data_IF_970402198109
#
_entry.id   IF_970402198109
#
_cell.length_a   1.000
_cell.length_b   1.000
_cell.length_c   1.000
_cell.angle_alpha   90.00
_cell.angle_beta   90.00
_cell.angle_gamma   90.00
#
_symmetry.space_group_name_H-M   'P 1'
#
loop_
_entity.id
_entity.type
_entity.pdbx_description
1 polymer ?
#
# COMPACT_ATOMS: atom_id res chain seq x y z
N UNK A 1 -39.79 66.45 -6.27
CA UNK A 1 -38.28 65.99 -6.20
C UNK A 1 -37.88 65.45 -5.41
N UNK A 2 -38.62 65.12 -4.56
CA UNK A 2 -38.48 64.27 -2.90
C UNK A 2 -39.15 63.07 -2.99
N UNK A 3 -39.49 62.15 -4.10
CA UNK A 3 -39.88 60.73 -4.09
C UNK A 3 -38.46 59.91 -4.94
N UNK A 4 -37.68 60.04 -5.41
CA UNK A 4 -36.46 59.66 -6.23
C UNK A 4 -35.70 59.44 -5.46
N UNK A 5 -34.94 60.07 -4.37
CA UNK A 5 -34.11 60.18 -3.48
C UNK A 5 -34.44 58.67 -2.38
N UNK A 6 -35.25 58.61 -2.17
CA UNK A 6 -35.85 57.05 -1.00
C UNK A 6 -35.60 55.57 -1.71
N UNK A 7 -35.53 55.65 -3.02
CA UNK A 7 -35.69 54.33 -4.17
C UNK A 7 -33.78 54.04 -3.76
N UNK A 8 -33.17 54.96 -4.31
CA UNK A 8 -31.19 54.88 -4.33
C UNK A 8 -30.73 53.95 -3.16
N UNK A 9 -31.63 54.48 -1.94
CA UNK A 9 -31.53 54.20 -0.96
C UNK A 9 -31.36 52.68 -0.14
N UNK A 10 -32.86 52.39 -0.68
CA UNK A 10 -33.31 50.59 -0.32
C UNK A 10 -32.13 49.80 -1.71
N UNK A 11 -32.01 50.00 -2.69
CA UNK A 11 -31.45 49.64 -3.72
C UNK A 11 -29.91 49.31 -3.33
N UNK A 12 -29.05 49.72 -2.78
CA UNK A 12 -27.92 50.12 -1.64
C UNK A 12 -27.66 48.68 -0.61
N UNK A 13 -28.93 48.79 0.12
CA UNK A 13 -29.03 47.88 1.59
C UNK A 13 -29.27 46.84 0.57
N UNK A 14 -30.62 46.56 -0.28
CA UNK A 14 -30.02 45.19 -0.91
C UNK A 14 -29.25 44.75 -1.18
N UNK A 15 -28.47 45.26 -2.38
CA UNK A 15 -26.97 44.55 -2.86
C UNK A 15 -25.54 44.30 -1.83
N UNK A 16 -26.05 44.42 -0.65
CA UNK A 16 -25.47 44.85 0.27
C UNK A 16 -25.77 43.44 1.19
N UNK A 17 -26.73 42.86 1.35
CA UNK A 17 -27.31 41.89 1.97
C UNK A 17 -27.01 40.98 1.03
N UNK A 18 -27.19 40.85 0.08
CA UNK A 18 -27.26 39.96 -1.27
C UNK A 18 -25.28 39.35 -1.28
N UNK A 19 -24.20 40.48 -1.39
CA UNK A 19 -23.23 40.09 -1.04
C UNK A 19 -22.60 39.90 0.41
N UNK A 20 -23.14 39.77 1.60
CA UNK A 20 -23.16 39.33 2.77
C UNK A 20 -23.78 37.80 2.50
N UNK A 21 -24.73 38.00 1.91
CA UNK A 21 -25.34 36.21 1.93
C UNK A 21 -24.40 35.32 0.71
N UNK A 22 -23.61 36.11 -0.41
CA UNK A 22 -22.75 35.23 -1.14
C UNK A 22 -21.63 34.76 -0.62
N UNK A 23 -20.89 35.77 0.03
CA UNK A 23 -19.80 35.51 0.96
C UNK A 23 -20.05 34.76 2.25
N UNK A 24 -21.09 34.50 2.80
CA UNK A 24 -21.29 33.63 3.81
C UNK A 24 -21.76 32.16 3.03
N UNK A 25 -22.35 32.24 2.50
CA UNK A 25 -22.21 30.94 1.27
C UNK A 25 -21.35 30.34 0.92
N UNK A 26 -20.21 31.16 0.51
CA UNK A 26 -18.56 30.85 0.29
C UNK A 26 -18.04 30.69 1.22
N UNK A 27 -18.15 31.22 2.80
CA UNK A 27 -17.10 30.53 3.82
C UNK A 27 -18.24 29.27 4.91
N UNK A 28 -19.06 29.06 4.35
CA UNK A 28 -19.85 27.92 5.27
C UNK A 28 -19.60 26.95 4.34
N UNK A 29 -18.72 26.94 3.21
CA UNK A 29 -17.74 25.34 2.94
C UNK A 29 -16.74 25.33 3.78
N UNK A 30 -17.95 25.00 5.31
CA UNK A 30 -17.17 24.21 6.16
C UNK A 30 -17.17 22.70 5.24
N UNK A 31 -16.05 22.09 5.04
CA UNK A 31 -16.03 20.55 4.33
C UNK A 31 -17.01 19.58 5.30
N UNK A 32 -17.99 19.74 4.86
CA UNK A 32 -18.99 18.79 5.74
C UNK A 32 -18.13 17.90 4.24
N UNK A 33 -17.53 16.96 4.73
CA UNK A 33 -17.29 15.00 4.01
C UNK A 33 -19.07 14.77 4.17
N UNK A 34 -19.97 15.25 3.46
CA UNK A 34 -21.19 15.12 3.26
C UNK A 34 -20.86 13.44 2.57
N UNK A 35 -21.59 12.25 3.47
CA UNK A 35 -21.24 10.82 3.34
C UNK A 35 -22.13 10.96 2.26
N UNK A 36 -21.42 11.29 0.31
CA UNK A 36 -21.85 10.23 -0.53
C UNK A 36 -21.61 8.89 -0.53
N UNK A 37 -21.84 7.85 0.10
CA UNK A 37 -21.92 6.76 0.15
C UNK A 37 -20.22 5.88 0.74
N UNK A 38 -21.26 5.38 1.72
CA UNK A 38 -20.32 4.73 2.75
C UNK A 38 -18.92 3.89 2.03
N UNK A 39 -17.89 3.93 2.49
CA UNK A 39 -16.90 3.44 1.91
C UNK A 39 -16.20 3.89 0.44
N UNK A 40 -16.50 4.95 0.35
CA UNK A 40 -16.21 5.57 -1.18
C UNK A 40 -15.29 6.64 -0.91
N UNK A 41 -14.12 6.51 -1.54
CA UNK A 41 -12.82 7.48 -1.12
C UNK A 41 -13.39 8.88 -1.72
N UNK A 42 -13.24 9.93 -0.92
CA UNK A 42 -12.62 11.08 -1.43
C UNK A 42 -11.63 11.25 -2.73
N UNK A 43 -11.91 12.55 -3.74
CA UNK A 43 -10.69 12.83 -4.45
C UNK A 43 -8.93 12.37 -3.87
N UNK A 44 -8.26 12.03 -4.54
CA UNK A 44 -6.79 11.58 -4.51
C UNK A 44 -6.96 10.27 -3.47
N UNK A 45 -8.16 10.28 -2.70
CA UNK A 45 -8.31 8.66 -1.52
C UNK A 45 -8.12 7.26 -2.46
N UNK A 46 -7.74 6.12 -1.50
CA UNK A 46 -8.08 4.87 -2.46
C UNK A 46 -8.30 4.40 -0.92
N UNK A 47 -9.04 3.47 -1.05
CA UNK A 47 -9.86 3.14 -0.28
C UNK A 47 -9.06 1.27 0.28
N UNK A 48 -8.65 1.82 1.57
CA UNK A 48 -8.02 0.19 2.25
C UNK A 48 -9.05 -0.43 2.98
N UNK A 49 -10.07 -0.39 2.64
CA UNK A 49 -11.17 -1.04 2.61
C UNK A 49 -12.46 -0.70 2.46
N UNK A 50 -12.82 -2.24 1.38
CA UNK A 50 -13.62 -1.98 0.14
C UNK A 50 -15.09 -1.90 0.53
N UNK A 51 -14.81 -1.77 1.72
CA UNK A 51 -16.64 -2.45 2.33
C UNK A 51 -17.02 -3.74 2.51
N UNK A 52 -17.13 -4.40 2.04
CA UNK A 52 -17.93 -5.88 1.17
C UNK A 52 -17.29 -6.99 1.81
N UNK A 53 -15.67 -6.87 2.39
CA UNK A 53 -14.41 -8.07 2.45
C UNK A 53 -13.08 -7.72 3.20
N UNK A 54 -12.52 -8.78 3.46
CA UNK A 54 -11.11 -8.55 3.87
C UNK A 54 -9.80 -8.06 2.95
N UNK A 55 -10.67 -8.21 2.01
CA UNK A 55 -9.22 -8.02 0.75
C UNK A 55 -8.54 -6.84 1.12
N UNK A 56 -7.25 -7.17 0.90
CA UNK A 56 -6.06 -6.03 1.16
C UNK A 56 -5.93 -6.03 2.34
N UNK A 57 -6.21 -6.70 3.31
CA UNK A 57 -5.49 -7.08 4.94
C UNK A 57 -5.28 -8.64 5.23
N UNK A 58 -4.65 -8.11 6.12
CA UNK A 58 -4.11 -10.00 6.92
C UNK A 58 -4.46 -9.80 8.37
N UNK A 59 -4.89 -10.95 9.27
CA UNK A 59 -3.87 -10.92 10.29
C UNK A 59 -2.99 -10.30 10.81
N UNK A 60 -2.64 -9.60 12.03
CA UNK A 60 -1.51 -9.34 12.40
C UNK A 60 -0.81 -10.17 13.03
N UNK A 61 0.50 -11.14 13.07
CA UNK A 61 0.92 -12.05 13.77
C UNK A 61 1.12 -11.89 15.36
N UNK A 62 1.08 -12.91 16.08
CA UNK A 62 0.84 -12.50 17.69
C UNK A 62 2.22 -12.43 18.27
N UNK A 63 2.19 -11.34 19.38
CA UNK A 63 3.36 -11.23 20.07
C UNK A 63 4.42 -13.05 20.07
N UNK A 64 5.34 -13.12 19.90
CA UNK A 64 6.36 -11.78 19.71
C UNK A 64 6.62 -11.20 18.34
N UNK A 65 6.10 -11.87 17.45
CA UNK A 65 5.94 -11.38 15.98
C UNK A 65 5.66 -10.66 15.10
N UNK A 66 4.76 -9.35 15.64
CA UNK A 66 3.92 -8.41 15.73
C UNK A 66 4.64 -7.53 15.92
N UNK A 67 6.07 -7.62 16.30
CA UNK A 67 7.26 -6.82 16.37
C UNK A 67 7.75 -6.74 14.55
N UNK A 68 8.08 -5.72 14.12
CA UNK A 68 8.11 -6.35 12.65
C UNK A 68 10.00 -6.54 12.33
N UNK A 69 10.38 -6.51 13.28
CA UNK A 69 11.94 -6.83 13.28
C UNK A 69 12.26 -8.10 14.38
N UNK A 70 11.43 -8.73 14.78
CA UNK A 70 11.38 -10.16 14.99
C UNK A 70 10.87 -10.76 13.64
N UNK A 71 9.68 -10.58 13.51
CA UNK A 71 9.04 -11.16 12.58
C UNK A 71 9.61 -11.58 10.82
N UNK A 72 10.90 -10.28 10.60
CA UNK A 72 11.83 -10.48 9.74
C UNK A 72 12.70 -11.36 9.57
N UNK A 73 12.95 -11.97 10.74
CA UNK A 73 13.94 -12.96 11.05
C UNK A 73 13.30 -14.89 11.16
N UNK A 74 12.04 -14.57 10.39
CA UNK A 74 11.35 -15.78 10.11
C UNK A 74 11.64 -16.74 9.19
N UNK A 75 11.76 -17.68 9.19
CA UNK A 75 12.34 -18.54 7.65
C UNK A 75 11.09 -18.61 7.06
N UNK A 76 10.76 -18.44 6.10
CA UNK A 76 9.59 -18.18 4.86
C UNK A 76 8.59 -19.66 5.64
N UNK A 77 8.70 -20.82 5.58
CA UNK A 77 7.89 -21.48 6.38
C UNK A 77 7.27 -21.20 7.42
N UNK A 78 8.25 -20.50 8.39
CA UNK A 78 8.03 -20.59 9.52
C UNK A 78 6.89 -19.12 9.60
N UNK A 79 7.37 -18.09 9.16
CA UNK A 79 6.38 -17.35 8.47
C UNK A 79 4.92 -17.44 7.92
N UNK A 80 4.55 -18.68 7.06
CA UNK A 80 3.55 -18.84 6.80
C UNK A 80 2.85 -19.92 8.35
N UNK A 81 3.46 -20.27 8.56
CA UNK A 81 2.60 -21.72 9.76
C UNK A 81 2.23 -20.05 10.30
N UNK A 82 2.63 -19.47 10.88
CA UNK A 82 2.48 -18.26 11.71
C UNK A 82 1.29 -16.89 10.95
N UNK A 83 1.33 -17.06 10.28
CA UNK A 83 0.66 -16.15 9.31
C UNK A 83 -0.79 -16.98 8.91
N UNK A 84 -0.81 -18.09 8.47
CA UNK A 84 -2.17 -18.59 8.56
C UNK A 84 -3.00 -18.81 9.91
N UNK A 85 -2.21 -18.85 11.18
CA UNK A 85 -2.76 -18.86 12.26
C UNK A 85 -3.26 -17.45 12.55
N UNK A 86 -2.47 -16.27 12.05
CA UNK A 86 -2.95 -14.80 12.37
C UNK A 86 -4.12 -15.20 11.45
N UNK A 87 -4.20 -15.32 10.23
CA UNK A 87 -5.34 -15.09 9.00
C UNK A 87 -6.81 -15.84 9.32
N UNK A 88 -6.08 -17.23 10.60
CA UNK A 88 -7.40 -17.90 10.83
C UNK A 88 -8.35 -17.00 12.13
N UNK A 89 -7.30 -16.29 12.82
CA UNK A 89 -7.87 -15.23 13.84
C UNK A 89 -8.70 -14.09 13.46
N UNK A 90 -8.07 -13.89 12.25
CA UNK A 90 -9.18 -12.34 11.37
C UNK A 90 -10.19 -13.03 10.74
N UNK A 91 -10.39 -14.07 10.25
CA UNK A 91 -11.69 -14.17 9.49
C UNK A 91 -12.22 -15.01 10.75
N UNK A 92 -12.04 -15.41 12.16
CA UNK A 92 -12.93 -15.59 12.68
C UNK A 92 -13.49 -14.06 13.42
N UNK A 93 -12.70 -13.30 13.92
CA UNK A 93 -12.95 -12.31 14.69
C UNK A 93 -13.37 -11.12 14.52
N UNK A 94 -12.68 -10.80 13.07
CA UNK A 94 -13.12 -9.46 12.12
C UNK A 94 -13.90 -9.84 10.98
N UNK A 95 -15.26 -8.91 11.39
CA UNK A 95 -16.34 -8.97 10.41
C UNK A 95 -17.04 -8.05 9.66
N UNK A 96 -17.25 -8.43 8.34
CA UNK A 96 -17.96 -7.45 7.87
C UNK A 96 -19.26 -7.55 7.60
N UNK A 97 -20.20 -6.35 8.28
CA UNK A 97 -21.09 -6.23 8.24
C UNK A 97 -21.79 -4.82 7.43
N UNK A 98 -22.81 -4.55 6.85
CA UNK A 98 -23.60 -3.68 6.38
C UNK A 98 -22.31 -2.33 5.59
N UNK A 99 -21.28 -2.46 5.45
CA UNK A 99 -19.74 -1.79 4.89
C UNK A 99 -19.23 -1.28 6.18
N UNK A 100 -19.31 -2.13 7.43
CA UNK A 100 -18.91 -2.10 8.67
C UNK A 100 -17.92 -2.84 9.03
N UNK A 101 -16.56 -2.10 9.31
CA UNK A 101 -15.53 -3.63 9.73
C UNK A 101 -15.76 -3.77 11.29
N UNK A 102 -15.95 -4.48 11.52
CA UNK A 102 -16.10 -5.10 12.76
C UNK A 102 -15.46 -5.85 13.41
N UNK A 103 -15.04 -5.80 14.88
CA UNK A 103 -13.79 -6.60 15.74
C UNK A 103 -15.00 -6.89 16.91
N UNK A 104 -14.52 -8.32 17.59
CA UNK A 104 -16.10 -8.51 18.41
C UNK A 104 -14.96 -8.55 19.72
N UNK A 105 -13.88 -8.17 19.73
CA UNK A 105 -12.59 -7.56 20.82
C UNK A 105 -11.93 -9.28 21.35
N UNK A 106 -12.04 -10.23 20.55
CA UNK A 106 -11.00 -11.38 20.61
C UNK A 106 -9.92 -11.16 19.49
N UNK A 107 -8.84 -12.27 19.65
CA UNK A 107 -8.21 -12.81 18.02
C UNK A 107 -6.76 -11.72 18.16
N UNK A 108 -6.52 -11.63 17.19
CA UNK A 108 -5.30 -10.63 16.74
C UNK A 108 -5.82 -9.30 15.90
N UNK A 109 -5.09 -8.49 16.19
CA UNK A 109 -4.77 -7.21 15.18
C UNK A 109 -4.88 -7.09 14.12
N UNK A 110 -5.62 -6.82 13.14
CA UNK A 110 -6.12 -6.68 11.14
C UNK A 110 -4.58 -5.77 11.01
N UNK A 111 -3.80 -6.06 9.89
CA UNK A 111 -2.19 -5.13 9.18
C UNK A 111 -2.87 -4.92 7.78
N UNK A 112 -2.52 -4.24 6.84
CA UNK A 112 -2.23 -4.20 5.88
C UNK A 112 -1.57 -5.17 4.93
N UNK A 113 -1.90 -5.69 3.24
CA UNK A 113 -0.89 -6.31 2.52
C UNK A 113 0.43 -5.96 2.70
N UNK A 114 0.68 -4.62 2.28
CA UNK A 114 1.43 -3.73 1.71
C UNK A 114 1.81 -3.27 2.75
N UNK A 115 2.96 -2.04 2.34
CA UNK A 115 3.93 -1.58 3.05
C UNK A 115 3.53 -0.22 2.64
N UNK A 116 3.17 1.25 3.64
CA UNK A 116 3.34 2.57 3.24
C UNK A 116 4.16 3.28 3.73
N UNK A 117 4.71 4.44 2.75
CA UNK A 117 6.03 5.34 3.38
C UNK A 117 5.07 6.43 3.60
N UNK A 118 5.35 7.95 3.16
CA UNK A 118 4.25 8.91 3.51
C UNK A 118 2.96 8.65 2.83
N UNK A 119 1.99 9.26 4.15
CA UNK A 119 0.56 9.10 3.48
C UNK A 119 -0.22 9.74 4.74
N UNK A 120 -1.39 10.40 3.82
CA UNK A 120 -2.49 11.27 4.63
C UNK A 120 -3.98 9.36 4.69
N UNK A 121 -4.53 9.55 6.35
CA UNK A 121 -4.65 8.42 6.34
C UNK A 121 -6.57 8.87 6.69
N UNK A 122 -7.66 8.42 6.27
CA UNK A 122 -8.83 9.12 6.94
C UNK A 122 -9.03 7.29 7.44
N UNK A 123 -10.11 7.63 8.16
CA UNK A 123 -10.43 6.46 9.00
C UNK A 123 -11.45 6.74 10.38
N UNK A 124 -12.87 6.35 9.85
CA UNK A 124 -14.06 6.30 11.15
C UNK A 124 -13.78 5.64 11.67
N UNK A 125 -13.81 5.10 13.27
CA UNK A 125 -13.93 4.17 14.62
C UNK A 125 -14.71 4.59 14.97
N UNK A 126 -15.18 3.57 15.73
CA UNK A 126 -16.52 4.03 16.91
C UNK A 126 -16.23 2.57 18.09
N UNK A 127 -16.34 3.11 19.66
CA UNK A 127 -16.10 1.99 20.63
C UNK A 127 -17.30 1.84 20.89
N UNK A 128 -17.49 0.38 21.02
CA UNK A 128 -18.90 -0.21 21.01
C UNK A 128 -19.32 0.00 22.43
N UNK A 129 -18.46 -0.14 23.38
CA UNK A 129 -19.21 -0.25 24.94
C UNK A 129 -17.99 0.73 25.81
N UNK A 130 -18.37 1.50 26.58
CA UNK A 130 -17.82 1.88 27.81
C UNK A 130 -16.41 1.06 28.21
N UNK A 131 -15.61 2.19 28.25
CA UNK A 131 -13.86 1.65 28.71
C UNK A 131 -13.62 0.89 27.50
N UNK A 132 -13.61 1.12 26.42
CA UNK A 132 -13.06 0.45 24.99
C UNK A 132 -11.81 1.32 24.89
N UNK A 133 -10.62 0.44 24.36
CA UNK A 133 -9.64 0.63 23.87
C UNK A 133 -9.22 0.09 22.90
N UNK A 134 -8.29 0.77 21.47
CA UNK A 134 -7.47 0.43 20.41
C UNK A 134 -6.99 1.27 20.05
N UNK A 135 -6.22 0.62 18.85
CA UNK A 135 -5.00 1.66 18.18
C UNK A 135 -5.28 1.85 16.99
N UNK A 136 -4.56 2.62 16.33
CA UNK A 136 -4.06 2.64 14.71
C UNK A 136 -2.27 2.75 14.73
N UNK A 137 -1.42 1.79 14.43
CA UNK A 137 -0.59 1.56 14.07
C UNK A 137 0.38 2.30 12.90
N UNK A 138 1.49 3.25 12.59
CA UNK A 138 1.46 4.15 11.92
C UNK A 138 2.59 3.15 11.12
N UNK A 139 3.32 2.39 10.28
CA UNK A 139 4.15 1.78 9.56
C UNK A 139 4.89 0.97 10.53
N UNK A 140 3.99 -0.46 11.19
CA UNK A 140 3.74 -1.34 12.13
C UNK A 140 4.49 -0.56 13.45
N UNK A 141 4.19 0.34 14.03
CA UNK A 141 4.90 1.04 14.90
C UNK A 141 3.59 1.35 15.71
N UNK A 142 3.56 1.28 17.15
CA UNK A 142 2.25 1.55 17.69
C UNK A 142 2.73 2.99 18.61
N UNK A 143 1.24 4.03 18.23
CA UNK A 143 0.46 3.44 18.13
C UNK A 143 -0.45 5.37 18.46
N UNK A 144 -1.35 4.96 17.35
CA UNK A 144 -2.39 6.65 17.18
C UNK A 144 -3.54 5.61 18.46
N UNK A 145 -3.41 6.36 19.79
CA UNK A 145 -4.09 5.60 20.59
C UNK A 145 -5.87 5.76 20.62
N UNK A 146 -6.79 5.11 20.71
CA UNK A 146 -8.12 4.92 21.32
C UNK A 146 -8.92 4.78 21.90
N UNK A 147 -9.21 5.65 23.01
CA UNK A 147 -9.52 5.21 23.98
C UNK A 147 -10.78 6.06 24.95
N UNK A 148 -11.79 5.22 25.55
CA UNK A 148 -13.13 5.95 26.24
C UNK A 148 -11.93 6.87 26.82
N UNK A 149 -12.45 8.63 26.73
CA UNK A 149 -12.37 9.46 27.33
C UNK A 149 -12.85 9.68 28.85
N UNK A 150 -13.85 8.60 28.55
CA UNK A 150 -15.23 8.88 30.24
C UNK A 150 -13.70 8.47 31.33
N UNK A 151 -12.75 7.41 30.48
CA UNK A 151 -11.94 6.45 31.45
C UNK A 151 -11.15 7.27 31.84
N UNK A 152 -10.23 7.46 30.46
CA UNK A 152 -8.70 8.25 29.81
C UNK A 152 -8.82 9.65 29.79
N UNK A 153 -8.68 10.90 30.79
CA UNK A 153 -9.38 11.87 30.54
C UNK A 153 -8.42 12.64 29.44
N UNK A 154 -7.59 12.05 28.80
CA UNK A 154 -6.81 12.94 27.52
C UNK A 154 -7.38 12.91 26.38
N UNK A 155 -8.41 11.88 26.30
CA UNK A 155 -8.75 11.55 25.04
C UNK A 155 -8.00 10.73 24.46
N UNK A 156 -8.74 10.68 22.69
CA UNK A 156 -8.15 9.94 21.17
C UNK A 156 -7.09 10.51 20.85
N UNK A 157 -6.23 9.86 20.45
CA UNK A 157 -5.54 10.35 18.67
C UNK A 157 -4.07 10.84 19.40
N UNK A 158 -3.37 10.51 20.55
CA UNK A 158 -2.64 10.71 21.20
C UNK A 158 -1.07 9.51 20.66
N UNK A 159 -0.04 10.04 20.39
CA UNK A 159 0.74 9.24 20.28
C UNK A 159 1.91 8.63 21.44
N UNK A 160 0.72 7.46 21.57
CA UNK A 160 0.75 6.52 23.39
C UNK A 160 1.99 6.39 23.49
N UNK A 161 2.92 6.16 22.90
CA UNK A 161 4.31 5.25 23.29
C UNK A 161 5.34 6.07 23.03
N UNK A 162 5.14 7.39 22.63
CA UNK A 162 6.62 8.27 22.89
C UNK A 162 6.88 8.75 24.38
N UNK A 163 8.20 8.96 24.04
CA UNK A 163 8.63 8.72 25.12
C UNK A 163 9.34 10.09 25.95
N UNK A 164 10.22 10.59 24.09
CA UNK A 164 11.23 11.99 24.22
C UNK A 164 9.97 12.90 23.67
N UNK A 165 8.86 12.46 22.85
CA UNK A 165 8.42 13.79 22.07
C UNK A 165 7.11 13.56 22.97
N UNK A 166 6.17 14.82 22.25
CA UNK A 166 4.82 14.46 22.88
C UNK A 166 3.61 13.34 22.66
N UNK A 167 3.19 12.82 23.80
CA UNK A 167 2.37 11.45 23.59
C UNK A 167 1.00 11.80 23.81
N UNK A 168 0.76 13.20 24.08
CA UNK A 168 -1.07 13.20 24.66
C UNK A 168 -0.97 14.10 23.42
N UNK A 169 -2.94 14.16 23.06
CA UNK A 169 -3.15 15.17 22.22
C UNK A 169 -3.60 16.15 23.07
N UNK A 170 -3.46 17.36 22.30
CA UNK A 170 -3.67 18.97 22.44
C UNK A 170 -5.03 19.45 23.04
N UNK A 171 -5.80 18.44 23.25
CA UNK A 171 -7.38 18.48 23.60
C UNK A 171 -7.87 17.24 23.63
N UNK A 172 -8.97 16.98 24.50
CA UNK A 172 -10.27 15.69 24.20
C UNK A 172 -10.95 16.28 22.89
N UNK A 173 -11.12 15.82 21.61
CA UNK A 173 -12.18 16.06 20.43
C UNK A 173 -13.06 14.49 20.14
N UNK A 174 -12.76 13.80 20.97
CA UNK A 174 -14.12 12.63 20.90
C UNK A 174 -15.30 12.84 20.96
N UNK A 175 -16.09 12.04 20.40
CA UNK A 175 -17.73 12.10 20.32
C UNK A 175 -17.84 10.91 21.67
N UNK A 176 -19.24 11.28 21.81
CA UNK A 176 -19.54 10.05 23.40
C UNK A 176 -19.40 9.22 22.95
N UNK A 177 -19.26 7.88 23.68
CA UNK A 177 -19.19 6.38 23.40
C UNK A 177 -20.83 5.91 22.47
N UNK A 178 -20.48 4.79 21.45
CA UNK A 178 -21.22 4.72 20.64
C UNK A 178 -21.53 5.71 19.59
N UNK A 179 -21.14 7.05 19.38
CA UNK A 179 -20.81 7.63 18.16
C UNK A 179 -19.67 7.49 17.40
N UNK A 180 -19.60 7.71 15.86
CA UNK A 180 -18.36 7.58 14.71
C UNK A 180 -17.41 8.95 15.40
N UNK A 181 -16.63 8.72 15.26
CA UNK A 181 -14.86 9.47 15.61
C UNK A 181 -14.42 9.81 13.86
N UNK A 182 -13.79 10.51 13.18
CA UNK A 182 -13.13 10.50 12.12
C UNK A 182 -11.86 10.88 12.40
N UNK A 183 -10.98 10.22 12.27
CA UNK A 183 -9.50 10.47 12.31
C UNK A 183 -9.06 10.52 10.86
N UNK A 184 -8.40 12.34 10.53
CA UNK A 184 -7.13 12.27 9.93
C UNK A 184 -5.97 12.90 10.16
N UNK A 185 -5.07 11.37 9.80
CA UNK A 185 -4.08 11.09 10.20
C UNK A 185 -2.70 11.38 8.84
N UNK A 186 -1.67 12.39 8.67
CA UNK A 186 -1.17 12.58 7.59
C UNK A 186 0.36 12.28 8.86
N UNK A 187 1.01 11.85 7.71
CA UNK A 187 2.57 10.95 8.03
C UNK A 187 2.97 11.10 6.95
N UNK A 188 4.61 12.28 7.30
CA UNK A 188 5.55 12.57 6.62
C UNK A 188 6.58 12.32 6.85
N UNK A 189 7.57 11.46 6.68
CA UNK A 189 8.84 11.46 6.97
C UNK A 189 8.85 10.71 8.54
N UNK A 190 9.38 10.80 9.71
CA UNK A 190 9.00 10.81 11.02
C UNK A 190 8.06 11.46 11.64
N UNK A 191 7.03 12.27 11.09
CA UNK A 191 6.26 13.61 11.43
C UNK A 191 4.85 13.28 11.26
N UNK A 192 3.83 13.03 12.52
CA UNK A 192 2.49 12.86 12.73
C UNK A 192 1.82 13.63 12.43
N UNK A 193 0.81 14.34 11.75
CA UNK A 193 -0.46 15.56 12.32
C UNK A 193 -1.23 14.61 12.17
N UNK A 194 -2.59 15.02 13.12
CA UNK A 194 -3.53 14.13 13.67
C UNK A 194 -4.87 15.47 13.97
N UNK A 195 -5.75 15.36 12.65
CA UNK A 195 -6.95 15.82 13.43
C UNK A 195 -8.38 15.02 13.35
N UNK A 196 -8.80 15.12 14.64
CA UNK A 196 -9.95 14.67 15.26
C UNK A 196 -11.25 15.03 15.12
N UNK A 197 -11.89 14.32 14.49
CA UNK A 197 -13.42 15.12 14.31
C UNK A 197 -13.35 16.90 13.87
N UNK A 198 -12.14 16.88 13.23
CA UNK A 198 -11.87 18.04 12.09
C UNK A 198 -10.94 18.90 13.57
N UNK A 199 -10.62 18.57 14.84
CA UNK A 199 -9.95 19.28 15.22
C UNK A 199 -8.57 18.76 15.52
N UNK A 200 -7.37 19.61 15.31
CA UNK A 200 -6.08 19.36 15.19
C UNK A 200 -5.76 19.29 16.69
N UNK A 201 -5.60 18.24 17.28
CA UNK A 201 -5.03 17.41 17.77
C UNK A 201 -3.56 17.39 18.10
N UNK A 202 -2.70 16.89 17.29
CA UNK A 202 -1.06 16.81 17.17
C UNK A 202 -0.45 17.20 16.16
N UNK A 203 -0.03 18.30 16.18
CA UNK A 203 0.58 18.94 15.44
C UNK A 203 2.61 18.36 15.03
N UNK A 204 2.60 17.89 13.73
CA UNK A 204 4.06 17.64 13.40
C UNK A 204 4.68 17.24 14.40
N UNK A 205 4.46 15.92 15.11
CA UNK A 205 4.94 15.22 16.17
C UNK A 205 5.32 14.04 16.03
N UNK A 206 7.04 14.36 15.96
CA UNK A 206 7.74 12.99 15.82
C UNK A 206 7.17 11.52 16.54
N UNK A 207 6.71 10.36 16.13
CA UNK A 207 6.57 9.37 16.28
C UNK A 207 7.77 8.39 16.97
N UNK A 208 8.03 7.95 17.86
CA UNK A 208 9.52 7.39 18.15
C UNK A 208 9.23 5.53 17.69
N UNK A 209 10.16 5.54 17.44
CA UNK A 209 10.06 3.79 16.88
C UNK A 209 10.39 3.11 18.08
N UNK A 210 8.86 2.59 18.43
CA UNK A 210 8.76 1.75 19.60
C UNK A 210 9.72 0.33 19.70
N UNK A 211 9.73 0.00 18.72
CA UNK A 211 10.72 -1.69 18.66
C UNK A 211 11.89 -1.80 18.60
N UNK A 212 12.57 -0.04 18.50
CA UNK A 212 13.65 -0.10 18.94
C UNK A 212 14.08 1.61 18.94
N UNK A 213 14.42 1.86 19.99
CA UNK A 213 14.69 3.57 20.48
C UNK A 213 15.67 3.91 19.97
N UNK A 214 16.80 3.33 20.20
CA UNK A 214 17.98 3.64 19.19
C UNK A 214 17.72 4.13 17.99
N UNK A 215 16.61 4.12 17.11
CA UNK A 215 16.34 4.24 15.75
C UNK A 215 15.17 4.74 15.31
N UNK A 216 15.36 5.63 14.32
CA UNK A 216 13.62 6.36 13.49
C UNK A 216 13.17 5.24 13.23
N UNK A 217 11.61 6.23 13.23
CA UNK A 217 10.86 5.04 12.66
C UNK A 217 11.09 4.46 11.48
N UNK A 218 10.44 3.16 11.58
CA UNK A 218 10.87 2.55 9.41
C UNK A 218 10.13 3.40 8.61
N UNK A 219 10.84 3.39 7.35
CA UNK A 219 10.64 4.39 6.01
C UNK A 219 9.35 4.08 5.88
N UNK A 220 8.90 2.53 5.29
CA UNK A 220 7.83 2.38 5.41
C UNK A 220 7.21 1.24 6.52
N UNK A 221 5.60 0.33 6.41
CA UNK A 221 5.50 -0.79 6.77
C UNK A 221 4.03 -0.44 6.91
N UNK A 222 2.97 -1.41 7.54
CA UNK A 222 1.89 -1.50 7.59
C UNK A 222 1.51 -0.56 8.36
N UNK A 223 -0.04 -0.38 7.67
CA UNK A 223 -1.26 0.55 9.05
C UNK A 223 -1.88 -0.77 9.71
N UNK A 224 -2.12 -0.79 10.63
CA UNK A 224 -2.70 -1.75 12.12
C UNK A 224 -3.95 -1.36 12.57
N UNK A 225 -4.77 -2.21 12.62
CA UNK A 225 -6.04 -1.88 13.71
C UNK A 225 -5.71 -2.60 14.74
N UNK A 226 -5.54 -1.97 16.00
CA UNK A 226 -5.24 -3.01 17.10
C UNK A 226 -6.32 -3.49 17.88
N UNK A 227 -6.07 -4.57 18.03
CA UNK A 227 -7.05 -5.32 19.25
C UNK A 227 -6.39 -5.11 20.28
N UNK A 228 -7.23 -4.46 21.23
CA UNK A 228 -7.18 -4.12 22.67
C UNK A 228 -8.02 -5.13 23.95
N UNK A 229 -8.72 -6.22 22.94
CA UNK A 229 -9.92 -6.90 24.21
C UNK A 229 -11.41 -6.26 23.80
N UNK A 230 -11.19 -5.12 23.31
CA UNK A 230 -12.83 -4.46 23.13
C UNK A 230 -13.22 -4.27 21.80
N UNK A 231 -14.14 -4.56 21.72
CA UNK A 231 -15.26 -4.66 20.56
C UNK A 231 -14.73 -2.94 19.85
N UNK A 232 -14.78 -3.18 18.83
CA UNK A 232 -14.60 -1.96 18.11
C UNK A 232 -14.59 -1.63 16.73
N UNK A 233 -15.57 -0.99 15.55
CA UNK A 233 -16.20 -1.29 14.73
C UNK A 233 -15.16 0.63 13.77
N UNK A 234 -15.02 -0.27 12.47
CA UNK A 234 -14.42 1.07 11.51
C UNK A 234 -15.11 0.76 10.53
N UNK A 235 -14.82 1.88 9.14
CA UNK A 235 -15.50 2.21 8.76
C UNK A 235 -14.94 3.31 7.55
N UNK A 236 -15.11 3.99 6.02
CA UNK A 236 -14.40 4.85 5.13
C UNK A 236 -12.44 4.61 5.61
N UNK A 237 -12.07 3.99 5.38
CA UNK A 237 -10.69 3.81 5.99
C UNK A 237 -10.07 3.90 4.42
N UNK A 238 -9.53 4.95 4.42
CA UNK A 238 -8.94 5.44 3.10
C UNK A 238 -7.25 6.26 3.18
N UNK A 239 -6.60 5.91 2.40
CA UNK A 239 -5.27 6.24 2.28
C UNK A 239 -5.57 7.43 0.86
N UNK A 240 -4.30 8.47 1.06
CA UNK A 240 -3.61 9.37 0.17
C UNK A 240 -1.87 8.91 0.48
N UNK A 241 -1.33 8.18 -0.58
CA UNK A 241 0.00 8.24 -0.28
C UNK A 241 0.38 9.54 -1.04
N UNK A 242 1.80 10.49 -0.55
CA UNK A 242 2.13 11.13 -0.42
C UNK A 242 3.48 11.18 -1.16
N UNK A 243 3.46 11.13 -2.59
CA UNK A 243 4.97 10.47 -3.45
C UNK A 243 6.07 11.20 -2.57
N UNK A 244 6.89 10.63 -2.31
CA UNK A 244 8.45 10.96 -2.08
C UNK A 244 9.10 11.14 -3.82
N UNK A 245 9.60 12.12 -3.82
CA UNK A 245 10.28 12.63 -5.06
C UNK A 245 11.87 11.92 -4.95
N UNK A 246 11.55 10.37 -4.25
CA UNK A 246 12.92 9.78 -4.65
C UNK A 246 12.93 9.59 -6.03
N UNK A 247 14.18 10.24 -6.86
CA UNK A 247 14.86 9.89 -8.24
C UNK A 247 15.66 9.09 -8.32
N UNK A 248 16.02 8.05 -8.92
CA UNK A 248 16.17 7.17 -9.09
C UNK A 248 17.58 7.01 -8.28
N UNK A 249 17.44 6.01 -7.72
CA UNK A 249 18.84 5.68 -6.55
C UNK A 249 19.58 4.29 -6.79
N UNK A 250 20.81 4.41 -6.67
CA UNK A 250 21.68 3.41 -6.96
C UNK A 250 21.56 2.34 -5.50
N UNK A 251 22.64 1.12 -5.42
CA UNK A 251 22.52 0.00 -4.72
C UNK A 251 23.00 1.17 -3.32
N UNK A 252 21.99 1.02 -2.22
CA UNK A 252 21.81 1.23 -0.73
C UNK A 252 23.42 0.24 -0.40
N UNK A 253 24.33 1.07 0.93
CA UNK A 253 25.46 -0.03 1.52
C UNK A 253 24.60 -1.35 1.70
N UNK A 254 23.44 -1.30 2.39
CA UNK A 254 23.39 -3.01 2.94
C UNK A 254 22.81 -3.55 1.33
N UNK A 255 22.25 -3.06 0.53
CA UNK A 255 21.91 -4.12 -1.21
C UNK A 255 23.73 -4.14 -1.07
N UNK A 256 24.54 -3.40 -1.51
CA UNK A 256 26.35 -3.75 -1.84
C UNK A 256 26.71 -5.12 -0.92
N UNK A 257 26.51 -4.68 0.51
CA UNK A 257 26.43 -5.91 1.44
C UNK A 257 25.94 -6.90 1.40
N UNK A 258 24.92 -6.96 1.14
CA UNK A 258 24.01 -8.08 0.84
C UNK A 258 24.67 -9.08 -0.17
N UNK A 259 25.25 -8.24 -1.40
CA UNK A 259 25.52 -8.48 -2.98
C UNK A 259 24.64 -8.38 -3.73
N UNK A 260 24.15 -7.56 -3.99
CA UNK A 260 23.48 -6.96 -5.24
C UNK A 260 24.23 -6.51 -6.04
N UNK A 261 23.64 -6.15 -7.25
CA UNK A 261 24.53 -5.54 -8.35
C UNK A 261 23.34 -4.97 -9.08
N UNK A 262 23.67 -3.58 -9.59
CA UNK A 262 22.60 -3.16 -10.36
C UNK A 262 22.93 -3.65 -12.03
N UNK A 263 21.79 -4.14 -12.62
CA UNK A 263 21.46 -4.31 -13.89
C UNK A 263 21.41 -3.05 -15.13
N UNK A 264 21.13 -1.69 -14.45
CA UNK A 264 20.96 -0.47 -15.32
C UNK A 264 21.76 0.23 -14.77
N UNK A 265 22.51 1.21 -15.37
CA UNK A 265 23.67 2.12 -15.42
C UNK A 265 23.07 3.31 -15.25
N UNK A 266 21.53 3.53 -15.47
CA UNK A 266 20.88 4.77 -15.11
C UNK A 266 21.46 5.99 -16.45
N UNK A 267 22.10 5.25 -17.85
CA UNK A 267 22.35 6.11 -18.55
C UNK A 267 21.83 5.51 -19.85
N UNK A 268 22.24 4.47 -20.25
CA UNK A 268 21.58 3.49 -21.70
C UNK A 268 21.71 2.00 -21.20
N UNK A 269 20.66 1.36 -22.27
CA UNK A 269 20.70 0.27 -22.38
C UNK A 269 22.16 -0.87 -22.27
N UNK A 270 22.74 -0.38 -22.43
CA UNK A 270 24.58 -1.33 -21.96
C UNK A 270 24.07 -2.57 -21.06
N UNK A 271 24.30 -3.40 -21.32
CA UNK A 271 24.43 -4.57 -21.00
C UNK A 271 22.52 -5.37 -21.11
N UNK A 272 21.55 -4.86 -22.28
CA UNK A 272 20.30 -5.46 -22.29
C UNK A 272 20.50 -5.89 -23.32
N UNK A 273 19.55 -6.72 -23.85
CA UNK A 273 19.36 -7.63 -24.97
C UNK A 273 18.03 -7.37 -25.20
N UNK A 274 17.94 -7.66 -26.51
CA UNK A 274 16.14 -8.04 -27.20
C UNK A 274 16.18 -6.98 -28.22
N UNK A 275 14.68 -6.45 -27.57
CA UNK A 275 13.87 -5.16 -28.94
C UNK A 275 14.09 -4.49 -27.96
N UNK A 276 15.45 -3.74 -27.60
CA UNK A 276 15.89 -2.55 -27.27
C UNK A 276 15.63 -1.07 -27.86
N UNK A 277 14.98 -1.10 -29.21
CA UNK A 277 14.64 -0.14 -30.24
C UNK A 277 13.21 0.63 -29.10
N UNK A 278 12.10 -0.62 -29.13
CA UNK A 278 11.30 0.01 -27.85
C UNK A 278 11.62 0.34 -26.91
N UNK A 279 12.65 0.76 -26.08
CA UNK A 279 12.77 0.71 -25.12
C UNK A 279 13.88 2.63 -24.96
N UNK A 280 13.76 3.02 -23.99
CA UNK A 280 14.73 4.75 -24.04
C UNK A 280 15.06 4.65 -22.36
N UNK A 281 16.47 5.01 -22.11
CA UNK A 281 16.81 5.10 -21.00
C UNK A 281 16.71 6.61 -20.81
N UNK A 282 16.24 7.25 -19.91
CA UNK A 282 15.86 8.39 -19.66
C UNK A 282 15.81 9.00 -17.86
N UNK A 283 16.82 9.69 -18.03
CA UNK A 283 16.39 10.36 -16.15
C UNK A 283 16.89 9.05 -15.09
N UNK A 284 17.64 8.08 -15.56
CA UNK A 284 17.97 6.95 -14.55
C UNK A 284 17.01 6.32 -14.26
N UNK A 285 16.13 5.84 -15.92
CA UNK A 285 14.82 5.08 -15.86
C UNK A 285 14.78 4.66 -17.52
N UNK A 286 14.79 3.42 -16.99
CA UNK A 286 14.32 2.53 -18.71
C UNK A 286 12.63 2.72 -18.89
N UNK A 287 11.99 3.50 -19.82
CA UNK A 287 10.77 3.61 -20.42
C UNK A 287 10.38 3.11 -21.95
N UNK A 288 9.33 1.84 -21.31
CA UNK A 288 8.96 1.03 -22.28
C UNK A 288 7.94 1.91 -23.34
N UNK A 289 7.87 1.95 -24.63
CA UNK A 289 7.29 3.12 -25.13
C UNK A 289 6.57 2.29 -26.11
N UNK A 290 6.78 1.08 -27.13
CA UNK A 290 6.29 0.54 -27.91
C UNK A 290 7.49 -0.98 -27.88
N UNK A 291 8.10 -1.77 -26.62
CA UNK A 291 8.93 -2.36 -27.22
C UNK A 291 8.50 -3.90 -27.11
N UNK A 292 8.97 -4.78 -28.00
CA UNK A 292 8.74 -6.70 -27.25
C UNK A 292 9.42 -6.73 -26.29
N UNK A 293 10.36 -7.48 -25.95
CA UNK A 293 10.75 -7.95 -24.93
C UNK A 293 12.28 -7.62 -24.93
N UNK A 294 12.91 -7.23 -23.86
CA UNK A 294 14.37 -6.91 -23.41
C UNK A 294 14.82 -7.83 -22.38
N UNK A 295 15.97 -8.31 -22.47
CA UNK A 295 16.66 -9.56 -21.39
C UNK A 295 17.83 -8.22 -20.74
N UNK A 296 18.29 -8.88 -19.65
CA UNK A 296 19.75 -8.84 -19.17
C UNK A 296 20.64 -9.25 -19.92
N UNK A 297 21.74 -9.16 -20.20
CA UNK A 297 23.09 -9.99 -21.00
C UNK A 297 22.93 -11.35 -20.94
N UNK A 298 22.66 -11.58 -19.18
CA UNK A 298 23.49 -12.64 -18.95
C UNK A 298 22.71 -13.68 -18.34
N UNK A 299 22.25 -14.85 -18.00
CA UNK A 299 21.31 -15.66 -17.46
C UNK A 299 21.87 -16.04 -16.17
N UNK A 300 20.57 -16.13 -15.33
CA UNK A 300 20.47 -16.67 -14.50
C UNK A 300 19.96 -17.37 -13.63
N UNK A 301 19.97 -18.56 -12.77
CA UNK A 301 19.22 -19.54 -11.95
C UNK A 301 18.91 -19.35 -10.46
N UNK A 302 19.50 -19.16 -10.18
CA UNK A 302 18.63 -18.85 -8.14
C UNK A 302 19.02 -17.51 -8.05
N UNK A 303 18.15 -16.78 -7.89
CA UNK A 303 18.08 -15.25 -7.56
C UNK A 303 17.27 -14.36 -6.84
N UNK A 304 17.68 -13.25 -6.09
CA UNK A 304 17.06 -12.39 -6.02
C UNK A 304 16.79 -11.34 -6.69
N UNK A 305 15.64 -10.80 -7.44
CA UNK A 305 15.88 -9.38 -8.41
C UNK A 305 14.84 -8.60 -7.76
N UNK A 306 15.03 -7.31 -7.95
CA UNK A 306 14.64 -6.13 -7.17
C UNK A 306 14.41 -5.42 -8.56
N UNK A 307 13.42 -4.01 -8.48
CA UNK A 307 12.93 -3.65 -9.67
C UNK A 307 11.67 -2.35 -9.29
N UNK A 308 11.84 -1.03 -9.51
CA UNK A 308 10.64 -0.16 -9.34
C UNK A 308 9.64 -0.12 -10.62
N UNK A 309 8.66 -0.07 -10.77
CA UNK A 309 7.87 0.20 -12.05
C UNK A 309 7.26 1.10 -11.79
N UNK A 310 6.18 1.60 -12.72
CA UNK A 310 5.57 2.72 -12.81
C UNK A 310 4.43 3.12 -14.15
N UNK A 311 3.23 2.54 -13.48
CA UNK A 311 2.36 2.40 -14.96
C UNK A 311 1.53 3.27 -15.28
N UNK A 312 1.45 3.52 -16.33
CA UNK A 312 0.17 4.37 -17.22
C UNK A 312 -1.06 3.86 -17.37
N UNK A 313 -2.03 4.42 -17.11
CA UNK A 313 -3.37 3.66 -17.31
C UNK A 313 -3.63 2.53 -18.75
N UNK A 314 -4.20 1.57 -17.87
CA UNK A 314 -4.18 0.40 -18.62
C UNK A 314 -3.03 -0.25 -19.67
N UNK A 315 -1.96 0.02 -18.41
CA UNK A 315 -0.58 -0.54 -19.29
C UNK A 315 -0.63 -2.10 -18.82
N UNK A 316 0.24 -2.90 -19.95
CA UNK A 316 0.58 -4.40 -19.45
C UNK A 316 1.99 -4.83 -19.89
N UNK A 317 3.13 -5.42 -19.29
CA UNK A 317 3.87 -5.88 -19.28
C UNK A 317 4.35 -6.55 -18.63
N UNK A 318 5.48 -7.30 -18.61
CA UNK A 318 5.36 -8.65 -17.74
C UNK A 318 6.70 -8.87 -17.00
N UNK A 319 7.44 -9.12 -16.30
CA UNK A 319 8.89 -9.81 -15.96
C UNK A 319 9.22 -11.59 -16.35
N UNK A 320 9.74 -11.61 -17.34
CA UNK A 320 10.30 -13.02 -17.57
C UNK A 320 11.28 -13.44 -16.54
N UNK A 321 11.08 -14.60 -16.26
CA UNK A 321 12.23 -15.26 -15.73
C UNK A 321 13.01 -16.34 -16.23
N UNK A 322 14.15 -16.83 -15.99
CA UNK A 322 14.82 -18.53 -16.51
C UNK A 322 14.10 -18.83 -18.39
N UNK A 323 13.93 -17.61 -18.97
CA UNK A 323 13.40 -17.29 -20.13
C UNK A 323 14.47 -17.32 -21.39
N UNK A 324 14.61 -18.55 -22.22
CA UNK A 324 14.87 -18.60 -23.51
C UNK A 324 15.27 -17.72 -24.33
N UNK A 325 16.03 -16.87 -25.43
CA UNK A 325 15.24 -15.96 -26.03
C UNK A 325 14.69 -16.07 -27.42
N UNK A 326 13.97 -15.55 -27.66
CA UNK A 326 13.36 -15.41 -29.10
C UNK A 326 11.71 -16.62 -29.15
N UNK A 327 11.46 -16.72 -28.00
CA UNK A 327 10.13 -17.77 -27.77
C UNK A 327 9.33 -16.84 -26.79
N UNK A 328 8.07 -17.57 -26.71
CA UNK A 328 6.63 -16.99 -25.77
C UNK A 328 7.71 -16.95 -24.08
N UNK A 329 7.94 -16.08 -23.67
CA UNK A 329 8.31 -16.01 -22.88
C UNK A 329 7.13 -16.26 -21.40
N UNK A 330 6.06 -16.52 -21.57
CA UNK A 330 5.35 -16.83 -20.51
C UNK A 330 4.57 -18.34 -20.55
N UNK A 331 5.53 -18.99 -21.34
CA UNK A 331 4.88 -20.84 -21.22
C UNK A 331 7.00 -21.58 -21.44
N UNK A 332 7.75 -20.28 -22.45
CA UNK A 332 8.98 -21.58 -22.58
C UNK A 332 9.88 -20.93 -21.21
N UNK A 333 9.43 -20.30 -20.85
CA UNK A 333 9.74 -19.27 -18.97
C UNK A 333 8.98 -19.52 -18.72
N UNK A 334 9.14 -18.71 -17.33
CA UNK A 334 7.97 -17.90 -16.20
C UNK A 334 7.77 -16.37 -16.81
N UNK A 335 6.50 -15.88 -16.82
CA UNK A 335 6.16 -14.66 -16.90
C UNK A 335 5.59 -13.97 -14.97
N UNK A 336 6.06 -13.49 -14.93
CA UNK A 336 4.98 -12.34 -13.51
C UNK A 336 4.82 -11.46 -14.16
N UNK A 337 3.49 -11.37 -13.69
CA UNK A 337 2.80 -9.99 -14.80
C UNK A 337 2.75 -8.86 -13.77
N UNK A 338 2.85 -7.63 -15.21
CA UNK A 338 2.87 -6.43 -14.76
C UNK A 338 1.60 -5.89 -15.64
N UNK A 339 0.75 -5.30 -14.99
CA UNK A 339 -0.54 -4.83 -15.15
C UNK A 339 -1.18 -3.92 -14.39
N UNK A 340 -1.69 -3.24 -15.20
CA UNK A 340 -2.84 -2.12 -14.75
C UNK A 340 -3.88 -2.69 -14.56
N UNK A 341 -4.18 -3.74 -13.28
CA UNK A 341 -5.36 -4.54 -13.50
C UNK A 341 -6.60 -3.52 -12.98
N UNK A 342 -6.47 -2.25 -12.43
CA UNK A 342 -7.83 -1.49 -12.10
C UNK A 342 -8.64 -0.81 -13.52
N UNK A 343 -7.77 -1.01 -14.58
CA UNK A 343 -8.74 -0.45 -15.75
C UNK A 343 -9.55 -0.94 -16.28
N UNK A 344 -10.64 -0.87 -17.09
CA UNK A 344 -11.78 -1.46 -17.86
C UNK A 344 -11.86 -2.96 -18.07
N UNK A 345 -10.79 -2.20 -19.22
CA UNK A 345 -10.56 -3.69 -20.22
C UNK A 345 -10.04 -5.15 -19.53
N UNK A 346 -9.15 -4.73 -18.73
CA UNK A 346 -8.97 -5.93 -17.50
C UNK A 346 -10.01 -6.44 -16.86
N UNK A 347 -11.55 -6.21 -16.15
CA UNK A 347 -12.15 -5.97 -15.47
C UNK A 347 -12.69 -7.73 -15.68
N UNK A 348 -12.41 -8.38 -16.28
CA UNK A 348 -12.57 -9.97 -16.79
C UNK A 348 -11.54 -10.73 -16.25
N UNK A 349 -10.59 -10.85 -15.80
CA UNK A 349 -9.33 -11.52 -16.02
C UNK A 349 -9.74 -12.67 -15.35
N UNK A 350 -8.80 -13.91 -15.59
CA UNK A 350 -8.71 -14.99 -14.81
C UNK A 350 -7.79 -15.14 -13.74
N UNK A 351 -8.15 -15.49 -12.50
CA UNK A 351 -6.73 -15.45 -11.05
C UNK A 351 -5.79 -15.51 -11.02
N UNK A 352 -5.06 -16.09 -12.72
CA UNK A 352 -3.66 -16.22 -13.25
C UNK A 352 -2.96 -15.06 -13.77
N UNK A 353 -3.73 -13.83 -14.10
CA UNK A 353 -3.89 -12.96 -15.07
C UNK A 353 -3.43 -11.53 -14.28
N UNK A 354 -3.93 -11.37 -13.13
CA UNK A 354 -3.69 -10.56 -12.16
C UNK A 354 -1.94 -10.08 -12.18
N UNK A 355 -1.85 -8.93 -12.10
CA UNK A 355 -0.03 -8.12 -11.52
C UNK A 355 0.22 -9.17 -10.44
N UNK A 356 1.28 -9.85 -10.33
CA UNK A 356 2.22 -10.09 -9.90
C UNK A 356 2.02 -11.97 -9.89
N UNK A 357 1.25 -12.21 -10.48
CA UNK A 357 1.21 -13.63 -10.70
C UNK A 357 1.83 -14.18 -11.32
N UNK A 358 2.37 -15.49 -11.49
CA UNK A 358 3.09 -16.23 -12.78
C UNK A 358 1.85 -16.84 -13.17
N UNK A 359 2.26 -16.38 -14.44
CA UNK A 359 1.12 -15.82 -15.87
C UNK A 359 0.60 -17.67 -15.80
N UNK A 360 -0.64 -17.85 -16.00
CA UNK A 360 -0.82 -19.09 -16.54
C UNK A 360 -1.24 -20.15 -15.52
N UNK A 361 -0.54 -20.23 -13.90
CA UNK A 361 0.04 -20.88 -13.45
C UNK A 361 -0.34 -20.70 -11.76
N UNK A 362 0.22 -19.60 -11.33
CA UNK A 362 -0.17 -19.54 -9.99
C UNK A 362 -0.79 -17.84 -9.92
N UNK A 363 -1.83 -17.90 -9.32
CA UNK A 363 -2.90 -16.51 -8.91
C UNK A 363 -2.18 -15.39 -7.83
N UNK A 364 -2.22 -14.48 -8.29
CA UNK A 364 -1.80 -13.28 -7.24
C UNK A 364 -2.53 -13.63 -6.17
N UNK A 365 -2.15 -12.93 -4.52
CA UNK A 365 -2.79 -12.34 -3.69
C UNK A 365 -2.97 -10.80 -3.84
N UNK A 366 -4.25 -10.51 -4.22
CA UNK A 366 -4.42 -8.90 -4.20
C UNK A 366 -4.30 -8.05 -3.06
N UNK A 367 -4.46 -6.38 -3.33
CA UNK A 367 -3.73 -5.32 -2.69
C UNK A 367 -2.74 -5.08 -2.38
N UNK A 368 -1.67 -5.51 -3.17
CA UNK A 368 -0.36 -4.27 -2.47
C UNK A 368 0.15 -3.85 -3.94
N UNK A 369 -0.77 -3.47 -5.07
CA UNK A 369 -0.35 -2.59 -5.93
C UNK A 369 -0.56 -1.08 -5.52
N UNK A 370 0.38 -0.28 -5.89
CA UNK A 370 -0.41 1.17 -5.37
C UNK A 370 -0.74 1.86 -6.79
N UNK A 371 -1.63 2.79 -7.05
CA UNK A 371 -2.44 3.47 -8.14
C UNK A 371 -1.36 3.33 -9.13
N UNK A 372 -2.36 3.53 -10.03
CA UNK A 372 -1.65 4.16 -11.19
C UNK A 372 -0.89 5.59 -11.69
N UNK A 373 0.16 5.98 -11.53
CA UNK A 373 1.07 6.43 -12.06
C UNK A 373 2.27 6.93 -10.69
N UNK A 374 1.89 5.74 -9.50
CA UNK A 374 3.13 5.54 -8.86
C UNK A 374 4.10 4.91 -8.74
N UNK A 375 4.84 4.73 -8.39
CA UNK A 375 5.91 3.34 -8.22
C UNK A 375 6.02 2.77 -7.23
N UNK A 376 5.96 1.61 -7.89
CA UNK A 376 5.90 0.07 -7.45
C UNK A 376 6.91 -0.41 -6.79
N UNK A 377 7.44 -1.05 -5.92
CA UNK A 377 8.50 -1.81 -5.86
C UNK A 377 8.23 -3.42 -5.88
N UNK A 378 8.74 -4.42 -6.64
CA UNK A 378 8.61 -5.59 -6.66
C UNK A 378 9.93 -6.40 -6.45
N UNK A 379 9.82 -7.85 -5.86
CA UNK A 379 11.01 -8.35 -5.49
C UNK A 379 10.76 -9.78 -6.04
N UNK A 380 11.34 -10.32 -6.97
CA UNK A 380 10.79 -11.73 -7.19
C UNK A 380 12.45 -12.60 -6.75
N UNK A 381 12.08 -13.61 -5.76
CA UNK A 381 13.01 -14.66 -5.25
C UNK A 381 12.86 -15.89 -6.11
N UNK A 382 13.62 -16.51 -6.75
CA UNK A 382 13.86 -17.50 -7.84
C UNK A 382 14.48 -18.61 -6.95
N UNK A 383 14.68 -19.95 -6.29
CA UNK A 383 15.70 -20.91 -5.50
C UNK A 383 14.63 -21.98 -6.10
N UNK A 384 15.69 -23.07 -6.66
CA UNK A 384 14.95 -24.14 -7.41
C UNK A 384 13.47 -23.97 -7.56
N UNK A 385 12.68 -24.44 -7.37
CA UNK A 385 11.40 -24.74 -7.42
C UNK A 385 10.47 -23.56 -6.70
N UNK A 386 10.81 -23.18 -5.63
CA UNK A 386 10.51 -22.13 -4.76
C UNK A 386 10.87 -20.52 -5.57
N UNK A 387 9.23 -19.96 -6.28
CA UNK A 387 9.42 -18.68 -6.30
C UNK A 387 8.76 -18.11 -5.28
N UNK A 388 8.56 -16.89 -4.80
CA UNK A 388 8.32 -15.68 -4.40
C UNK A 388 8.03 -14.70 -5.04
N UNK A 389 6.83 -13.67 -5.48
CA UNK A 389 6.83 -12.65 -5.53
C UNK A 389 6.42 -11.57 -4.33
N UNK A 390 6.76 -10.45 -4.03
CA UNK A 390 7.00 -9.46 -2.93
C UNK A 390 6.56 -8.20 -3.63
N UNK A 391 5.62 -7.68 -3.52
CA UNK A 391 4.97 -6.16 -4.13
C UNK A 391 4.56 -5.71 -2.53
N UNK A 392 4.99 -4.26 -2.64
CA UNK A 392 5.18 -2.97 -1.85
C UNK A 392 5.31 -3.29 -0.30
N UNK A 393 6.40 -4.58 0.02
CA UNK A 393 6.46 -5.11 0.95
C UNK A 393 5.51 -6.42 1.76
N UNK A 394 4.67 -6.38 0.95
CA UNK A 394 3.65 -7.41 0.73
C UNK A 394 3.96 -8.81 0.17
N UNK A 395 4.05 -10.01 0.54
CA UNK A 395 4.25 -11.28 -0.40
C UNK A 395 2.47 -11.76 -1.22
N UNK A 396 2.40 -11.34 -2.18
CA UNK A 396 1.83 -11.74 -2.80
C UNK A 396 1.85 -12.97 -3.78
N UNK A 397 2.69 -13.96 -3.74
CA UNK A 397 3.12 -15.27 -4.26
C UNK A 397 4.23 -16.06 -3.53
N UNK A 398 3.97 -16.91 -2.98
CA UNK A 398 4.78 -18.20 -2.84
C UNK A 398 4.20 -19.62 -2.69
N UNK A 399 5.31 -19.84 -3.59
CA UNK A 399 4.79 -21.07 -4.74
C UNK A 399 5.86 -21.83 -4.91
N UNK A 400 6.42 -23.25 -4.37
CA UNK A 400 6.96 -24.49 -5.05
C UNK A 400 6.46 -24.57 -6.27
N UNK A 401 7.15 -24.01 -7.33
CA UNK A 401 6.52 -24.62 -9.13
C UNK A 401 6.78 -25.69 -9.43
N UNK A 402 7.20 -26.83 -8.64
CA UNK A 402 8.23 -28.25 -8.50
C UNK A 402 7.07 -29.57 -8.34
N UNK A 403 5.74 -28.71 -7.53
CA UNK A 403 4.73 -29.32 -7.33
C UNK A 403 3.68 -29.02 -8.11
N UNK A 404 3.63 -28.41 -9.20
CA UNK A 404 2.80 -27.86 -9.74
C UNK A 404 2.28 -29.36 -11.06
N UNK A 405 1.10 -30.17 -10.73
CA UNK A 405 0.79 -30.77 -11.86
C UNK A 405 0.00 -30.70 -13.23
N UNK A 406 -0.60 -29.60 -12.67
CA UNK A 406 -1.79 -28.96 -13.81
C UNK A 406 -1.82 -27.66 -13.70
N UNK A 407 -1.65 -26.58 -14.64
CA UNK A 407 -1.55 -25.27 -15.07
C UNK A 407 -2.87 -24.79 -15.00
N UNK A 408 -3.02 -23.48 -14.71
CA UNK A 408 -4.51 -22.42 -14.33
C UNK A 408 -5.27 -22.35 -15.38
N UNK A 409 -4.25 -22.36 -16.78
CA UNK A 409 -4.74 -21.99 -17.74
C UNK A 409 -5.22 -23.42 -18.66
N UNK A 410 -4.56 -24.50 -18.46
CA UNK A 410 -4.56 -25.90 -18.67
C UNK A 410 -3.58 -25.87 -20.17
N UNK A 411 -2.81 -25.04 -20.09
CA UNK A 411 -1.87 -25.04 -21.47
C UNK A 411 -0.45 -25.72 -21.08
N UNK A 412 0.56 -26.23 -21.68
CA UNK A 412 1.73 -26.56 -21.25
C UNK A 412 2.49 -25.66 -20.98
N UNK A 413 3.54 -25.62 -19.86
CA UNK A 413 4.41 -24.90 -19.49
C UNK A 413 5.80 -25.44 -19.71
N UNK A 414 7.10 -25.48 -20.48
CA UNK A 414 7.84 -26.22 -20.15
C UNK A 414 8.73 -25.43 -19.63
N UNK A 415 8.87 -23.79 -19.42
CA UNK A 415 9.29 -23.27 -18.58
C UNK A 415 9.30 -23.50 -17.01
N UNK A 416 8.66 -24.15 -16.60
CA UNK A 416 8.70 -24.12 -14.70
C UNK A 416 9.56 -25.22 -15.13
N UNK A 417 10.40 -26.36 -16.04
CA UNK A 417 11.36 -27.58 -15.10
C UNK A 417 12.63 -26.32 -15.85
N UNK A 418 12.62 -25.39 -15.61
CA UNK A 418 14.18 -24.16 -16.45
C UNK A 418 14.70 -24.07 -15.01
N UNK A 419 15.83 -24.33 -14.79
CA UNK A 419 17.04 -23.81 -13.60
C UNK A 419 17.43 -22.68 -14.54
N UNK A 420 17.64 -22.36 -15.52
CA UNK A 420 18.38 -21.01 -15.81
C UNK A 420 18.07 -20.21 -16.85
N UNK A 421 18.17 -19.36 -17.37
CA UNK A 421 17.48 -18.38 -18.33
C UNK A 421 17.97 -16.73 -18.21
N UNK A 422 17.04 -16.36 -19.38
CA UNK A 422 17.54 -15.33 -19.08
C UNK A 422 16.07 -14.35 -18.37
N UNK A 423 16.54 -12.88 -17.53
CA UNK A 423 15.85 -11.70 -16.98
C UNK A 423 15.55 -11.01 -17.72
N UNK A 424 14.25 -10.34 -17.96
CA UNK A 424 14.11 -9.01 -18.69
C UNK A 424 12.71 -8.84 -18.12
N UNK A 425 12.14 -7.89 -19.37
CA UNK A 425 10.78 -7.17 -19.61
C UNK A 425 9.99 -7.38 -20.76
N UNK A 426 8.63 -8.10 -20.39
CA UNK A 426 8.12 -8.40 -21.55
C UNK A 426 7.14 -7.41 -22.62
N UNK A 427 7.38 -6.59 -23.10
CA UNK A 427 6.66 -5.55 -23.71
C UNK A 427 5.55 -6.35 -24.72
N UNK A 428 4.48 -5.58 -24.07
CA UNK A 428 2.92 -5.50 -24.77
C UNK A 428 2.49 -4.47 -25.45
N UNK A 429 3.63 -3.40 -25.78
CA UNK A 429 3.33 -2.12 -26.44
C UNK A 429 2.37 -1.01 -25.70
N UNK A 430 2.56 -1.37 -24.28
CA UNK A 430 2.01 -0.09 -23.81
C UNK A 430 3.43 0.63 -22.88
N UNK A 431 3.03 1.84 -22.48
CA UNK A 431 4.11 3.08 -21.91
C UNK A 431 4.05 2.64 -20.55
N UNK A 432 5.63 2.00 -20.22
CA UNK A 432 5.45 2.56 -18.48
C UNK A 432 7.29 2.59 -18.14
N UNK A 433 7.18 3.13 -17.02
CA UNK A 433 9.09 2.98 -16.54
C UNK A 433 9.18 2.09 -15.51
N UNK A 434 10.41 1.44 -15.56
CA UNK A 434 11.43 0.70 -14.80
C UNK A 434 12.83 1.54 -14.17
N UNK A 435 13.22 1.24 -12.90
CA UNK A 435 14.16 2.01 -12.51
C UNK A 435 14.61 1.32 -11.42
N UNK A 436 15.96 1.59 -10.86
CA UNK A 436 16.32 0.57 -9.56
C UNK A 436 16.54 -0.65 -9.52
N UNK A 437 16.85 -1.15 -10.72
CA UNK A 437 17.01 -2.51 -11.33
C UNK A 437 17.80 -3.12 -10.74
N UNK A 438 17.98 -4.24 -9.79
CA UNK A 438 19.22 -4.96 -9.73
C UNK A 438 18.80 -6.19 -9.22
N UNK A 439 19.96 -7.13 -9.01
CA UNK A 439 19.69 -8.83 -9.06
C UNK A 439 20.93 -9.17 -8.15
N UNK A 440 20.51 -10.11 -6.88
CA UNK A 440 21.49 -10.83 -6.19
C UNK A 440 21.48 -11.99 -6.87
N UNK A 441 22.62 -12.65 -7.26
CA UNK A 441 22.30 -14.32 -7.43
C UNK A 441 22.94 -15.69 -6.24
N UNK A 442 21.66 -16.03 -5.92
CA UNK A 442 21.93 -16.84 -4.64
C UNK A 442 22.48 -18.53 -4.74
N UNK A 443 23.59 -18.93 -3.60
CA UNK A 443 24.76 -19.57 -3.87
C UNK A 443 23.94 -20.99 -3.31
#
# INVERSE_FOLDING_TARGET
MKKIRKTKKWMKYLSCVCLLLVVFACLARSIVYGVEGLNRPPEGFVALFNGRDLTGWKGLLSSPYDNPIRRAKLSPGALAKEQAKADKSMREHWMVEEGILKFDGKGFSLATLRDYEDFELLVDWKIVNPRGDSGIYLRGTPQVQIWDPEQHKVGSGGLYNNKKNPSKPAMIADNPIGQWNTFRIKMVDERVTIHLNGKLIVNKVVLENYWDRSRPIFPSGQIELQCHGDPIHFRNIFIHEIPRDEGPRGLTEEEKEEGFVSLFNGKDLTGWIGDTGGYVAEDGRIICRKGGNVYAKDEYSDFIFRFEFKLTPGANNGLGIRTPLNVNAAYEGMEIQILDDTADQYKNLQPYQYHGSIYGVVPVKKGCQKPVGQWNCEEVMAKGGQIRVTLNGGIVVDADISKITETMDHRPHPGLHREKGYIGFLGHGSQLEFRNIRIKELK
#
